data_IF_174882353212
#
_entry.id   IF_174882353212
#
_cell.length_a   1.000
_cell.length_b   1.000
_cell.length_c   1.000
_cell.angle_alpha   90.00
_cell.angle_beta   90.00
_cell.angle_gamma   90.00
#
_symmetry.space_group_name_H-M   'P 1'
#
loop_
_entity.id
_entity.type
_entity.pdbx_description
1 polymer ?
#
# COMPACT_ATOMS: atom_id res chain seq x y z
N UNK A 1 -7.72 13.06 -6.61
CA UNK A 1 -8.12 14.05 -8.04
C UNK A 1 -7.38 12.76 -8.12
N UNK A 2 -7.26 12.61 -9.08
CA UNK A 2 -5.96 11.38 -10.23
C UNK A 2 -5.91 12.26 -11.04
N UNK A 3 -4.80 12.80 -11.21
CA UNK A 3 -4.13 13.93 -12.50
C UNK A 3 -3.30 12.12 -13.38
N UNK A 4 -3.81 12.39 -14.62
CA UNK A 4 -3.20 11.45 -15.60
C UNK A 4 -2.44 12.30 -16.39
N UNK A 5 -1.24 12.30 -17.08
CA UNK A 5 -1.09 12.83 -18.05
C UNK A 5 -1.66 12.27 -19.48
N UNK A 6 -2.04 13.00 -20.42
CA UNK A 6 -1.92 11.92 -21.71
C UNK A 6 -0.69 12.03 -22.68
N UNK A 7 -0.37 10.80 -22.40
CA UNK A 7 0.81 10.01 -23.32
C UNK A 7 0.13 9.53 -23.78
N UNK A 8 1.05 8.95 -25.28
CA UNK A 8 0.74 8.03 -26.28
C UNK A 8 1.57 7.13 -25.63
N UNK A 9 0.51 5.37 -25.57
CA UNK A 9 1.18 4.10 -24.84
C UNK A 9 2.69 4.00 -25.16
N UNK A 10 3.17 3.91 -26.37
CA UNK A 10 4.65 4.26 -26.52
C UNK A 10 5.51 5.22 -25.74
N UNK A 11 5.47 6.60 -25.87
CA UNK A 11 5.84 7.55 -25.33
C UNK A 11 5.88 7.47 -23.82
N UNK A 12 4.76 6.86 -23.11
CA UNK A 12 4.59 6.42 -22.01
C UNK A 12 5.78 5.55 -21.53
N UNK A 13 5.55 4.72 -21.84
CA UNK A 13 6.73 3.08 -21.84
C UNK A 13 8.36 3.91 -21.88
N UNK A 14 8.64 4.55 -23.29
CA UNK A 14 9.76 5.11 -23.34
C UNK A 14 9.89 6.10 -21.68
N UNK A 15 9.41 6.86 -21.66
CA UNK A 15 9.52 7.64 -20.58
C UNK A 15 9.87 6.88 -19.07
N UNK A 16 8.78 6.00 -19.14
CA UNK A 16 9.03 5.20 -17.62
C UNK A 16 9.85 4.18 -17.85
N UNK A 17 11.10 3.91 -18.83
CA UNK A 17 12.34 3.34 -19.12
C UNK A 17 13.39 4.02 -18.81
N UNK A 18 13.21 5.51 -19.23
CA UNK A 18 13.99 6.14 -18.77
C UNK A 18 14.22 7.15 -17.38
N UNK A 19 13.18 7.55 -17.12
CA UNK A 19 13.10 8.07 -15.77
C UNK A 19 12.45 7.35 -14.56
N UNK A 20 11.85 6.45 -14.71
CA UNK A 20 11.49 5.40 -13.60
C UNK A 20 10.45 5.91 -13.20
N UNK A 21 9.59 7.21 -13.70
CA UNK A 21 8.50 8.07 -13.48
C UNK A 21 7.54 7.62 -14.55
N UNK A 22 6.12 8.06 -13.56
CA UNK A 22 5.35 8.11 -15.29
C UNK A 22 4.29 9.25 -15.57
N UNK A 23 5.62 10.22 -15.49
CA UNK A 23 5.79 11.52 -16.33
C UNK A 23 6.83 12.07 -17.12
N UNK A 24 6.80 13.20 -17.89
CA UNK A 24 7.80 14.04 -18.55
C UNK A 24 9.11 14.17 -18.03
N UNK A 25 8.74 14.98 -16.57
CA UNK A 25 9.36 15.58 -15.50
C UNK A 25 8.85 15.23 -14.23
N UNK A 26 10.41 15.48 -13.35
CA UNK A 26 10.00 14.43 -12.14
C UNK A 26 11.32 15.41 -11.16
N UNK A 27 10.60 15.50 -9.74
CA UNK A 27 11.92 15.62 -8.87
C UNK A 27 12.02 14.33 -8.29
N UNK A 28 13.31 14.21 -7.58
CA UNK A 28 13.25 13.06 -6.85
C UNK A 28 13.80 13.40 -5.65
N UNK A 29 12.98 12.94 -4.98
CA UNK A 29 13.34 13.06 -2.82
C UNK A 29 13.51 12.36 -2.50
N UNK A 30 15.40 12.34 -1.65
CA UNK A 30 15.16 11.20 -0.96
C UNK A 30 15.17 11.85 0.25
N UNK A 31 15.33 10.74 1.56
CA UNK A 31 14.67 10.94 2.67
C UNK A 31 15.26 9.75 4.06
N UNK A 32 15.53 10.07 4.88
CA UNK A 32 15.92 8.69 6.12
C UNK A 32 14.37 8.28 6.17
N UNK A 33 13.01 8.32 5.68
CA UNK A 33 11.93 8.31 6.48
C UNK A 33 11.03 8.42 5.36
N UNK A 34 10.02 7.49 5.19
CA UNK A 34 8.99 7.82 4.27
C UNK A 34 8.10 8.88 4.32
N UNK A 35 7.72 9.62 5.53
CA UNK A 35 7.14 10.54 6.14
C UNK A 35 7.87 12.01 6.16
N UNK A 36 9.04 12.01 6.25
CA UNK A 36 9.78 13.21 5.81
C UNK A 36 9.90 13.16 4.28
N UNK A 37 9.75 12.35 3.34
CA UNK A 37 9.85 12.21 2.09
C UNK A 37 8.98 12.88 1.59
N UNK A 38 7.87 12.18 1.98
CA UNK A 38 6.07 12.58 2.11
C UNK A 38 5.73 14.02 2.25
N UNK A 39 6.41 14.39 3.18
CA UNK A 39 6.03 15.77 3.83
C UNK A 39 6.90 16.90 3.01
N UNK A 40 7.67 16.68 3.00
CA UNK A 40 8.80 17.17 1.61
C UNK A 40 8.30 17.50 0.25
N UNK A 41 8.18 16.31 -0.48
CA UNK A 41 7.22 16.22 -1.34
C UNK A 41 6.14 17.28 -1.01
N UNK A 42 5.15 17.05 -0.16
CA UNK A 42 3.74 18.30 -0.02
C UNK A 42 4.03 19.59 -0.31
N UNK A 43 5.39 19.86 0.23
CA UNK A 43 5.78 21.38 0.39
C UNK A 43 6.50 21.71 -1.02
N UNK A 44 6.89 20.87 -1.72
CA UNK A 44 7.26 21.04 -2.97
C UNK A 44 6.38 20.89 -4.04
N UNK A 45 5.60 20.16 -3.98
CA UNK A 45 4.32 20.20 -4.86
C UNK A 45 3.38 21.96 -4.85
N UNK A 46 3.37 22.61 -3.13
CA UNK A 46 2.95 23.80 -3.23
C UNK A 46 3.81 24.75 -4.09
N UNK A 47 4.85 24.72 -3.62
CA UNK A 47 5.92 25.54 -4.24
C UNK A 47 6.17 25.51 -6.28
N UNK A 48 6.21 24.49 -6.43
CA UNK A 48 5.86 24.10 -7.92
C UNK A 48 4.75 24.64 -8.66
N UNK A 49 3.36 24.79 -8.06
CA UNK A 49 2.48 25.23 -8.41
C UNK A 49 2.51 27.22 -8.53
N UNK A 50 3.02 27.35 -8.19
CA UNK A 50 3.32 28.99 -7.68
C UNK A 50 4.40 29.06 -9.42
N UNK A 51 4.81 27.97 -9.48
CA UNK A 51 6.05 28.78 -10.83
C UNK A 51 5.18 28.65 -12.24
N UNK A 52 5.32 29.73 -12.84
CA UNK A 52 4.88 29.93 -13.98
C UNK A 52 5.03 29.28 -15.70
N UNK A 53 5.90 28.35 -15.75
CA UNK A 53 6.34 27.98 -16.55
C UNK A 53 5.55 26.35 -16.19
N UNK A 54 5.31 25.93 -14.75
CA UNK A 54 4.64 24.66 -14.25
C UNK A 54 3.58 24.81 -14.74
N UNK A 55 2.86 23.63 -15.41
CA UNK A 55 2.07 23.21 -15.41
C UNK A 55 0.70 22.60 -14.10
N UNK A 56 0.24 23.57 -13.42
CA UNK A 56 -0.38 23.63 -11.84
C UNK A 56 -1.13 22.13 -11.63
N UNK A 57 -1.65 21.80 -12.59
CA UNK A 57 -2.85 20.27 -12.84
C UNK A 57 -1.86 19.05 -12.87
N UNK A 58 -0.54 19.23 -13.56
CA UNK A 58 -0.15 18.36 -13.40
C UNK A 58 1.15 18.36 -12.42
N UNK A 59 1.36 18.85 -11.38
CA UNK A 59 2.34 18.88 -10.26
C UNK A 59 1.71 17.95 -9.25
N UNK A 60 2.39 17.16 -8.97
CA UNK A 60 1.81 15.63 -8.06
C UNK A 60 2.48 15.13 -7.13
N UNK A 61 2.61 15.19 -5.97
CA UNK A 61 3.54 14.30 -5.32
C UNK A 61 3.49 13.59 -4.85
N UNK A 62 3.73 12.05 -4.48
CA UNK A 62 3.58 11.04 -4.18
C UNK A 62 2.86 10.57 -2.59
N UNK A 63 2.24 10.71 -2.70
CA UNK A 63 1.24 9.98 -1.03
C UNK A 63 1.54 8.48 -1.14
N UNK A 64 2.89 8.77 0.15
CA UNK A 64 3.52 7.20 0.47
C UNK A 64 2.70 6.50 1.63
N UNK A 65 2.50 7.46 2.36
CA UNK A 65 1.83 6.98 3.83
C UNK A 65 0.66 7.77 4.09
N UNK A 66 -0.51 6.32 3.86
CA UNK A 66 -1.76 6.96 4.03
C UNK A 66 -3.03 5.79 3.79
N UNK A 67 -2.46 5.13 3.39
CA UNK A 67 -3.13 3.74 3.02
C UNK A 67 -3.32 3.22 4.81
N UNK A 68 -4.37 2.90 5.29
CA UNK A 68 -5.48 2.28 6.47
C UNK A 68 -4.83 0.67 6.14
N UNK A 69 -3.84 0.23 7.20
CA UNK A 69 -3.46 -1.06 6.99
C UNK A 69 -4.21 -1.94 8.45
N UNK A 70 -5.10 -2.62 8.85
CA UNK A 70 -5.29 -3.30 9.67
C UNK A 70 -4.47 -4.56 9.91
N UNK A 71 -4.28 -4.00 11.42
CA UNK A 71 -3.20 -4.83 12.15
C UNK A 71 -3.57 -5.61 13.37
N UNK A 72 -3.33 -6.61 13.20
CA UNK A 72 -3.84 -7.71 14.61
C UNK A 72 -2.62 -8.44 15.27
N UNK A 73 -2.33 -7.14 16.01
CA UNK A 73 -1.54 -7.73 17.40
C UNK A 73 -1.94 -8.60 18.02
N UNK A 74 -0.88 -10.00 17.84
CA UNK A 74 -1.20 -11.24 18.83
C UNK A 74 -0.78 -10.89 20.39
N UNK A 75 -1.68 -10.95 21.37
CA UNK A 75 -1.24 -10.96 22.82
C UNK A 75 -0.32 -11.93 23.06
N UNK A 76 0.82 -12.47 23.20
CA UNK A 76 1.06 -13.25 24.08
C UNK A 76 0.87 -14.23 25.22
N UNK A 77 0.56 -12.99 25.99
CA UNK A 77 -0.03 -13.32 27.41
C UNK A 77 -1.28 -14.24 27.43
N UNK A 78 -2.02 -13.29 26.39
CA UNK A 78 -3.52 -13.66 26.95
C UNK A 78 -3.78 -15.23 26.00
N UNK A 79 -3.17 -15.32 24.85
CA UNK A 79 -2.97 -16.89 24.17
C UNK A 79 -2.30 -17.86 24.79
N UNK A 80 -1.81 -17.48 25.54
CA UNK A 80 -0.95 -18.52 26.85
C UNK A 80 -2.13 -19.34 27.72
N UNK A 81 -2.70 -18.21 28.20
CA UNK A 81 -3.77 -18.62 29.34
C UNK A 81 -4.95 -19.55 28.44
N UNK A 82 -4.69 -19.65 27.34
CA UNK A 82 -5.93 -20.64 26.56
C UNK A 82 -5.26 -22.10 25.84
N UNK A 83 -4.17 -22.53 26.33
CA UNK A 83 -3.29 -23.04 25.15
C UNK A 83 -2.51 -22.54 24.12
N UNK A 84 -3.02 -21.83 23.94
CA UNK A 84 -2.71 -21.58 22.10
C UNK A 84 -1.51 -20.82 21.93
N UNK A 85 -0.83 -21.35 20.97
CA UNK A 85 1.08 -20.22 20.36
C UNK A 85 0.17 -19.59 19.01
N UNK A 86 1.20 -18.93 19.16
CA UNK A 86 1.18 -17.40 18.41
C UNK A 86 1.13 -18.11 16.69
N UNK A 87 1.51 -19.14 16.73
CA UNK A 87 1.20 -20.36 14.75
C UNK A 87 -0.08 -20.25 14.74
N UNK A 88 -0.73 -20.87 15.93
CA UNK A 88 -2.55 -21.20 15.72
C UNK A 88 -3.33 -20.14 15.59
N UNK A 89 -3.03 -18.97 15.85
CA UNK A 89 -3.69 -17.65 16.36
C UNK A 89 -3.42 -16.90 14.44
N UNK A 90 -2.44 -16.94 14.35
CA UNK A 90 -1.74 -16.86 12.65
C UNK A 90 -2.14 -17.83 11.83
N UNK A 91 -2.36 -19.62 11.99
CA UNK A 91 -3.11 -19.90 10.62
C UNK A 91 -4.66 -19.63 10.98
N UNK A 92 -5.02 -19.37 12.05
CA UNK A 92 -6.25 -19.14 12.05
C UNK A 92 -6.73 -17.77 11.31
N UNK A 93 -5.99 -16.80 11.73
CA UNK A 93 -6.64 -15.66 11.16
C UNK A 93 -6.27 -15.77 9.21
N UNK A 94 -5.00 -16.22 9.14
CA UNK A 94 -4.70 -16.50 7.67
C UNK A 94 -5.87 -17.31 7.22
N UNK A 95 -6.62 -17.96 7.57
CA UNK A 95 -7.45 -19.22 6.68
C UNK A 95 -9.06 -18.20 6.84
N UNK A 96 -9.03 -17.53 7.95
CA UNK A 96 -10.67 -17.23 8.09
C UNK A 96 -10.80 -15.52 7.40
N UNK A 97 -9.58 -14.99 7.09
CA UNK A 97 -9.46 -13.51 6.39
C UNK A 97 -8.90 -13.82 5.23
N UNK A 98 -7.91 -14.43 5.10
CA UNK A 98 -7.34 -14.47 3.68
C UNK A 98 -7.52 -15.77 2.87
N UNK A 99 -8.24 -16.76 3.27
CA UNK A 99 -8.05 -17.88 2.59
C UNK A 99 -7.00 -18.96 2.30
N UNK A 100 -6.83 -20.32 3.36
CA UNK A 100 -5.90 -21.26 2.51
C UNK A 100 -6.36 -21.92 1.75
N UNK A 101 -5.84 -22.03 0.85
CA UNK A 101 -5.27 -23.07 -0.53
C UNK A 101 -5.33 -24.74 0.38
N UNK A 102 -6.29 -25.38 -0.05
CA UNK A 102 -6.32 -26.60 0.54
C UNK A 102 -5.79 -27.76 -0.49
N UNK A 103 -6.56 -27.11 -1.69
CA UNK A 103 -6.21 -28.38 -2.74
C UNK A 103 -6.07 -27.44 -3.84
N UNK A 104 -6.09 -28.61 -5.43
CA UNK A 104 -6.07 -27.40 -6.32
C UNK A 104 -6.54 -28.70 -7.63
N UNK A 105 -7.80 -28.34 -8.06
CA UNK A 105 -8.89 -29.22 -9.08
C UNK A 105 -7.98 -28.73 -10.28
N UNK A 106 -8.09 -29.74 -11.23
CA UNK A 106 -7.57 -29.98 -12.69
C UNK A 106 -8.33 -30.35 -13.74
N UNK A 107 -8.88 -29.41 -14.62
CA UNK A 107 -9.97 -29.73 -15.39
C UNK A 107 -9.57 -29.47 -17.18
N UNK A 108 -8.99 -30.76 -17.27
CA UNK A 108 -8.38 -30.52 -18.59
C UNK A 108 -6.42 -30.21 -18.81
N UNK A 109 -6.48 -28.88 -19.03
CA UNK A 109 -4.99 -28.29 -18.76
C UNK A 109 -5.21 -26.98 -18.07
N UNK A 110 -6.19 -26.91 -17.30
CA UNK A 110 -6.57 -25.54 -16.66
C UNK A 110 -6.57 -26.27 -15.11
N UNK A 111 -5.44 -25.19 -14.00
CA UNK A 111 -5.52 -25.97 -12.66
C UNK A 111 -6.38 -24.57 -11.59
N UNK A 112 -7.07 -24.71 -11.00
CA UNK A 112 -8.31 -24.56 -9.59
C UNK A 112 -8.04 -24.37 -8.55
N UNK A 113 -7.12 -23.71 -7.91
CA UNK A 113 -7.24 -23.28 -6.17
C UNK A 113 -7.82 -23.68 -5.53
N UNK A 114 -8.69 -24.65 -4.71
CA UNK A 114 -9.67 -24.99 -4.17
C UNK A 114 -9.42 -24.25 -2.56
N UNK A 115 -9.81 -22.77 -2.02
CA UNK A 115 -9.64 -21.69 -0.94
C UNK A 115 -10.82 -21.94 0.34
N UNK A 116 -10.31 -22.67 1.22
CA UNK A 116 -11.40 -22.01 2.55
C UNK A 116 -11.05 -20.27 3.15
N UNK A 117 -12.31 -19.97 3.34
CA UNK A 117 -12.66 -18.87 4.01
C UNK A 117 -13.47 -18.70 4.36
N UNK A 118 -14.20 -17.49 6.01
CA UNK A 118 -14.66 -17.52 5.80
C UNK A 118 -15.70 -16.25 5.21
N UNK A 119 -17.40 -16.64 4.88
CA UNK A 119 -17.79 -15.94 4.31
C UNK A 119 -17.96 -14.51 4.39
N UNK A 120 -18.27 -13.76 3.15
CA UNK A 120 -17.68 -11.85 3.16
C UNK A 120 -18.33 -11.50 4.88
N UNK A 121 -19.40 -11.88 4.90
CA UNK A 121 -20.53 -10.89 5.89
C UNK A 121 -19.57 -11.05 7.93
N UNK A 122 -18.34 -11.99 7.63
CA UNK A 122 -17.88 -12.62 9.17
C UNK A 122 -16.68 -11.47 8.73
N UNK A 123 -16.12 -10.93 7.56
CA UNK A 123 -14.83 -10.55 7.77
C UNK A 123 -14.71 -9.05 7.02
N UNK A 124 -15.98 -8.53 6.62
CA UNK A 124 -16.05 -7.43 5.83
C UNK A 124 -16.11 -6.14 6.67
N UNK A 125 -15.94 -6.54 8.01
CA UNK A 125 -15.82 -5.02 8.76
C UNK A 125 -14.87 -5.33 10.04
N UNK A 126 -14.74 -4.94 11.33
CA UNK A 126 -13.80 -5.12 12.30
C UNK A 126 -14.17 -5.63 13.42
N UNK A 127 -15.50 -5.07 13.29
CA UNK A 127 -16.14 -5.75 14.76
C UNK A 127 -16.94 -7.13 14.36
N UNK A 128 -16.81 -7.72 13.01
CA UNK A 128 -16.70 -9.01 12.72
C UNK A 128 -16.11 -9.89 12.29
N UNK A 129 -14.39 -9.36 12.54
CA UNK A 129 -13.29 -9.76 12.58
C UNK A 129 -12.91 -10.42 14.18
N UNK A 130 -13.59 -9.39 14.98
CA UNK A 130 -13.39 -9.35 16.57
C UNK A 130 -14.38 -10.21 17.09
N UNK A 131 -15.23 -10.83 16.41
CA UNK A 131 -16.22 -11.45 16.97
C UNK A 131 -15.65 -13.18 16.25
N UNK A 132 -14.85 -12.87 15.48
CA UNK A 132 -14.16 -14.66 14.89
C UNK A 132 -14.02 -15.46 15.80
N UNK A 133 -14.21 -16.68 15.94
CA UNK A 133 -14.42 -17.50 16.86
C UNK A 133 -13.28 -18.33 16.71
N UNK A 134 -12.50 -18.69 17.34
CA UNK A 134 -11.03 -19.50 17.66
C UNK A 134 -10.95 -20.95 18.56
N UNK A 135 -10.97 -21.76 17.99
CA UNK A 135 -11.09 -23.37 18.92
C UNK A 135 -10.00 -23.25 19.84
N UNK A 136 -9.84 -23.35 21.16
CA UNK A 136 -8.87 -23.76 22.09
C UNK A 136 -8.52 -25.21 22.05
N UNK A 137 -7.28 -25.76 22.55
CA UNK A 137 -7.05 -27.47 22.75
C UNK A 137 -7.90 -27.80 23.58
N UNK A 138 -8.50 -27.24 24.27
CA UNK A 138 -9.60 -27.60 25.38
C UNK A 138 -10.81 -27.83 25.05
N UNK A 139 -10.91 -27.55 23.40
CA UNK A 139 -12.35 -27.63 22.53
C UNK A 139 -13.06 -26.37 22.91
N UNK A 140 -12.66 -25.60 23.51
CA UNK A 140 -13.74 -24.25 23.89
C UNK A 140 -13.45 -23.09 22.61
N UNK A 141 -14.34 -22.51 22.16
CA UNK A 141 -14.50 -21.46 21.16
C UNK A 141 -14.28 -19.79 21.83
N UNK A 142 -13.48 -18.99 21.79
CA UNK A 142 -13.05 -17.83 22.08
C UNK A 142 -12.72 -16.97 21.32
N UNK A 143 -13.70 -15.88 21.01
CA UNK A 143 -13.38 -14.62 20.27
C UNK A 143 -11.91 -13.96 19.97
N UNK A 144 -11.49 -13.37 18.84
CA UNK A 144 -10.56 -13.03 18.40
C UNK A 144 -10.22 -11.92 19.20
N UNK A 145 -11.38 -11.40 19.58
CA UNK A 145 -10.59 -9.80 20.13
C UNK A 145 -10.18 -10.40 21.91
N UNK A 146 -10.32 -11.25 21.80
CA UNK A 146 -9.59 -11.84 23.30
C UNK A 146 -8.19 -11.94 23.17
N UNK A 147 -7.48 -12.05 22.34
CA UNK A 147 -6.61 -12.24 21.77
C UNK A 147 -5.10 -12.50 20.96
N UNK A 148 -6.02 -11.23 20.35
CA UNK A 148 -4.97 -9.97 19.41
C UNK A 148 -5.84 -8.67 20.15
N UNK A 149 -5.19 -7.53 19.21
CA UNK A 149 -5.76 -6.19 19.47
C UNK A 149 -5.32 -5.47 18.41
N UNK A 150 -6.94 -5.40 17.58
CA UNK A 150 -7.12 -4.76 16.26
C UNK A 150 -6.90 -3.05 16.30
N UNK A 151 -6.12 -3.20 15.63
CA UNK A 151 -5.55 -1.29 15.04
C UNK A 151 -5.48 -1.21 13.89
N UNK A 152 -5.95 0.22 13.72
CA UNK A 152 -5.80 1.13 12.12
C UNK A 152 -4.85 1.40 12.02
N UNK A 153 -3.57 1.27 11.10
CA UNK A 153 -2.15 1.61 10.77
C UNK A 153 -2.18 2.63 9.83
N UNK A 154 -1.58 3.50 9.88
CA UNK A 154 -0.93 4.43 8.43
C UNK A 154 0.38 3.50 7.95
N UNK A 155 0.09 3.15 6.70
CA UNK A 155 0.95 2.53 6.00
C UNK A 155 1.56 2.84 4.59
N UNK A 156 2.53 2.62 4.09
CA UNK A 156 3.53 2.73 3.10
C UNK A 156 2.09 1.73 1.97
N UNK A 157 1.93 2.75 0.73
CA UNK A 157 1.48 2.37 -0.25
C UNK A 157 2.17 1.11 -1.38
N UNK A 158 3.59 2.00 -1.21
CA UNK A 158 4.54 1.53 -2.46
C UNK A 158 5.80 2.53 -1.65
N UNK A 159 6.59 1.40 -1.14
CA UNK A 159 8.52 1.76 -0.75
C UNK A 159 9.02 1.47 -1.96
N UNK A 160 9.51 2.51 -2.35
CA UNK A 160 10.42 3.19 -3.83
C UNK A 160 11.70 3.13 -2.84
N UNK A 161 12.79 2.38 -3.54
CA UNK A 161 14.54 2.63 -3.47
C UNK A 161 14.87 3.06 -5.11
N UNK A 162 16.10 3.35 -4.40
CA UNK A 162 17.33 3.79 -5.80
C UNK A 162 18.63 3.81 -5.35
N UNK A 163 19.68 3.12 -5.74
CA UNK A 163 20.72 3.40 -4.83
C UNK A 163 20.90 3.12 -3.53
N UNK A 164 20.14 2.08 -3.25
CA UNK A 164 19.59 1.63 -1.61
C UNK A 164 19.42 2.71 -0.59
N UNK A 165 18.76 3.64 -1.31
CA UNK A 165 17.73 5.12 -0.39
C UNK A 165 16.58 4.85 -0.95
N UNK A 166 15.77 5.51 0.21
CA UNK A 166 14.23 5.42 -0.03
C UNK A 166 14.28 6.95 -1.25
N UNK A 167 13.30 6.56 -1.73
CA UNK A 167 12.99 8.08 -2.76
C UNK A 167 11.42 7.87 -2.75
N UNK A 168 10.96 8.98 -2.87
CA UNK A 168 9.84 9.92 -3.16
C UNK A 168 9.83 10.49 -4.45
N UNK A 169 8.74 10.55 -5.54
CA UNK A 169 8.69 11.72 -6.67
C UNK A 169 7.80 12.63 -6.39
N UNK A 170 8.10 13.72 -6.95
CA UNK A 170 7.07 15.06 -7.13
C UNK A 170 7.08 14.99 -8.72
N UNK A 171 6.16 14.24 -9.46
CA UNK A 171 5.69 14.41 -11.18
C UNK A 171 5.31 16.41 -11.18
N UNK A 172 5.99 16.37 -12.42
CA UNK A 172 5.63 17.75 -13.21
C UNK A 172 6.02 17.37 -14.42
N UNK A 173 4.71 18.95 -15.24
CA UNK A 173 4.65 18.79 -16.27
C UNK A 173 4.74 20.49 -16.97
N UNK A 174 5.50 20.63 -18.10
CA UNK A 174 5.67 22.46 -18.98
C UNK A 174 4.23 22.54 -18.76
N UNK A 175 4.04 23.70 -19.04
CA UNK A 175 2.76 24.40 -19.59
C UNK A 175 3.22 25.16 -21.19
N UNK A 176 2.11 25.09 -22.00
CA UNK A 176 2.16 24.93 -23.43
C UNK A 176 3.15 26.34 -23.45
N UNK A 177 4.56 25.85 -24.95
CA UNK A 177 5.16 27.26 -24.93
C UNK A 177 6.52 27.34 -24.25
N UNK A 178 6.45 26.51 -23.07
CA UNK A 178 8.22 26.06 -22.31
C UNK A 178 8.85 25.13 -22.55
N UNK A 179 10.06 25.49 -22.64
CA UNK A 179 10.98 24.23 -22.89
C UNK A 179 11.00 23.47 -21.28
N UNK A 180 11.17 22.28 -21.34
CA UNK A 180 11.76 21.35 -20.28
C UNK A 180 12.98 22.19 -19.49
N UNK A 181 13.65 22.75 -20.41
CA UNK A 181 14.91 23.02 -19.63
C UNK A 181 14.74 24.41 -18.90
N UNK A 182 14.05 25.62 -19.35
CA UNK A 182 13.55 26.24 -18.83
C UNK A 182 12.98 26.13 -17.27
N UNK A 183 11.74 25.03 -17.60
CA UNK A 183 10.79 24.71 -16.48
C UNK A 183 12.03 23.90 -15.34
N UNK A 184 13.08 23.58 -15.50
CA UNK A 184 13.87 23.14 -14.94
C UNK A 184 14.65 24.08 -13.78
N UNK A 185 15.15 25.22 -14.96
CA UNK A 185 15.88 26.66 -14.23
C UNK A 185 14.83 27.21 -13.53
N UNK A 186 13.44 27.35 -13.42
CA UNK A 186 12.52 28.04 -12.93
C UNK A 186 12.31 27.38 -11.82
N UNK A 187 12.25 26.05 -11.72
CA UNK A 187 12.11 25.64 -10.30
C UNK A 187 13.13 25.28 -9.05
#
# INVERSE_FOLDING_TARGET
>A
VTSSPKLQPIETRLVMLQTGMRAPMGIKVYGPDLETIESFGLKLENYLKEVPSVKKEAVFADRIVGKPYLELAIDRDKISRYGLNVVDVQEFIETAIGGMKLSTTVEGRERFPIRVRYAREFRDDPEAIENLQIPTPLGNYIPLSQLVDIQYRPGPDMIRGENSFLVGYVLLDKMPGFSEVTVVEDA
#
